data_IF_157351311592
#
_entry.id   IF_157351311592
#
_cell.length_a   1.000
_cell.length_b   1.000
_cell.length_c   1.000
_cell.angle_alpha   90.00
_cell.angle_beta   90.00
_cell.angle_gamma   90.00
#
_symmetry.space_group_name_H-M   'P 1'
#
loop_
_entity.id
_entity.type
_entity.pdbx_description
1 polymer ?
#
# COMPACT_ATOMS: atom_id res chain seq x y z
N UNK A 1 0.60 4.01 28.76
CA UNK A 1 1.36 4.14 27.50
C UNK A 1 2.42 5.42 27.32
N UNK A 2 3.26 5.06 26.75
CA UNK A 2 4.83 5.40 26.26
C UNK A 2 4.42 6.18 24.97
N UNK A 3 4.09 7.46 24.62
CA UNK A 3 4.13 7.77 23.01
C UNK A 3 5.29 7.55 22.89
N UNK A 4 5.01 6.96 21.53
CA UNK A 4 6.48 6.65 21.24
C UNK A 4 6.45 7.64 19.84
N UNK A 5 7.17 8.27 20.35
CA UNK A 5 7.20 9.56 19.19
C UNK A 5 8.03 9.29 17.76
N UNK A 6 7.24 9.38 16.89
CA UNK A 6 7.61 9.21 15.34
C UNK A 6 8.83 9.76 15.08
N UNK A 7 9.94 8.82 15.30
CA UNK A 7 11.45 8.87 15.09
C UNK A 7 11.00 9.90 13.56
N UNK A 8 11.68 11.00 13.14
CA UNK A 8 12.05 11.30 11.84
C UNK A 8 13.11 10.77 10.96
N UNK A 9 13.88 10.10 11.72
CA UNK A 9 14.86 9.03 11.11
C UNK A 9 13.61 7.88 10.30
N UNK A 10 12.85 7.54 10.46
CA UNK A 10 11.67 5.97 9.94
C UNK A 10 10.97 6.58 9.14
N UNK A 11 10.46 7.83 9.04
CA UNK A 11 10.09 8.48 8.08
C UNK A 11 10.96 8.78 6.71
N UNK A 12 12.11 9.12 7.15
CA UNK A 12 13.31 9.12 6.33
C UNK A 12 13.88 8.66 5.67
N UNK A 13 13.74 7.18 6.01
CA UNK A 13 14.01 5.77 5.88
C UNK A 13 12.51 5.21 5.05
N UNK A 14 11.57 5.22 5.27
CA UNK A 14 10.43 5.13 4.76
C UNK A 14 10.50 5.46 2.93
N UNK A 15 11.02 6.86 3.48
CA UNK A 15 11.14 7.76 1.80
C UNK A 15 11.62 6.95 1.22
N UNK A 16 13.10 6.83 1.71
CA UNK A 16 14.14 6.61 0.64
C UNK A 16 14.00 5.66 -0.01
N UNK A 17 13.55 4.50 0.65
CA UNK A 17 13.54 2.87 0.14
C UNK A 17 12.17 3.10 -0.87
N UNK A 18 11.44 3.60 -0.13
CA UNK A 18 10.02 4.22 -0.91
C UNK A 18 9.89 4.22 -2.29
N UNK A 19 11.31 5.74 -2.43
CA UNK A 19 11.33 6.41 -3.74
C UNK A 19 12.80 5.02 -4.86
N UNK A 20 13.40 4.61 -3.65
CA UNK A 20 13.83 3.68 -4.47
C UNK A 20 13.06 2.49 -4.74
N UNK A 21 11.88 1.75 -4.75
CA UNK A 21 11.21 0.69 -4.81
C UNK A 21 10.92 2.01 -6.49
N UNK A 22 10.07 2.88 -6.09
CA UNK A 22 9.52 3.26 -7.62
C UNK A 22 10.65 3.87 -8.35
N UNK A 23 11.55 4.19 -8.44
CA UNK A 23 12.73 3.87 -9.51
C UNK A 23 13.08 2.75 -10.27
N UNK A 24 13.02 1.43 -9.52
CA UNK A 24 13.43 0.28 -10.21
C UNK A 24 11.60 -0.10 -10.33
N UNK A 25 11.05 0.26 -9.93
CA UNK A 25 9.24 -0.43 -10.98
C UNK A 25 9.12 0.82 -12.28
N UNK A 26 9.94 1.82 -12.35
CA UNK A 26 9.68 2.54 -13.63
C UNK A 26 10.89 2.64 -14.46
N UNK A 27 11.65 1.28 -14.46
CA UNK A 27 12.69 1.01 -14.59
C UNK A 27 14.14 1.93 -15.08
N UNK A 28 13.99 3.20 -13.82
CA UNK A 28 15.20 4.33 -14.06
C UNK A 28 16.39 3.85 -13.67
N UNK A 29 16.28 2.70 -12.91
CA UNK A 29 17.46 2.13 -12.59
C UNK A 29 16.98 0.51 -12.35
N UNK A 30 18.30 -0.11 -12.90
CA UNK A 30 18.04 -1.75 -12.58
C UNK A 30 18.62 -2.37 -11.74
N UNK A 31 19.03 -1.86 -10.50
CA UNK A 31 19.69 -2.43 -9.66
C UNK A 31 18.90 -3.62 -8.73
N UNK A 32 17.95 -4.11 -9.20
CA UNK A 32 17.19 -5.00 -8.91
C UNK A 32 16.13 -5.86 -10.17
N UNK A 33 16.17 -7.18 -9.88
CA UNK A 33 15.12 -7.74 -11.18
C UNK A 33 13.93 -8.17 -10.03
N UNK A 34 12.78 -7.33 -10.90
CA UNK A 34 11.17 -7.91 -10.31
C UNK A 34 11.63 -9.82 -10.55
N UNK A 35 10.78 -10.08 -9.07
CA UNK A 35 10.69 -11.59 -9.38
C UNK A 35 9.91 -11.97 -10.53
N UNK A 36 10.59 -12.88 -11.52
CA UNK A 36 9.74 -13.92 -12.64
C UNK A 36 8.10 -13.75 -12.19
N UNK A 37 7.80 -13.25 -13.50
CA UNK A 37 6.07 -12.92 -13.61
C UNK A 37 5.25 -12.40 -13.00
N UNK A 38 6.18 -11.23 -11.62
CA UNK A 38 5.74 -9.46 -11.31
C UNK A 38 5.64 -8.44 -12.37
N UNK A 39 4.65 -8.56 -12.52
CA UNK A 39 4.64 -6.82 -13.48
C UNK A 39 5.02 -5.21 -13.05
N UNK A 40 5.78 -5.00 -13.44
CA UNK A 40 6.80 -3.80 -12.81
C UNK A 40 5.96 -2.99 -11.72
N UNK A 41 4.79 -2.38 -12.54
CA UNK A 41 4.01 -1.23 -12.25
C UNK A 41 3.56 -1.92 -10.58
N UNK A 42 3.45 -2.93 -10.16
CA UNK A 42 3.12 -3.97 -8.89
C UNK A 42 4.20 -3.05 -7.85
N UNK A 43 5.66 -3.27 -8.79
CA UNK A 43 6.90 -2.91 -8.10
C UNK A 43 6.49 -1.91 -7.44
N UNK A 44 6.20 -0.18 -8.79
CA UNK A 44 5.83 1.02 -8.41
C UNK A 44 4.76 1.15 -7.50
N UNK A 45 3.83 0.45 -7.26
CA UNK A 45 2.59 0.71 -6.27
C UNK A 45 3.06 0.41 -5.12
N UNK A 46 4.26 -1.11 -5.12
CA UNK A 46 4.42 -1.05 -3.42
C UNK A 46 5.44 -0.19 -3.08
N UNK A 47 6.31 0.51 -3.83
CA UNK A 47 6.92 1.65 -3.21
C UNK A 47 6.23 3.20 -3.38
N UNK A 48 5.32 3.28 -3.48
CA UNK A 48 3.98 4.24 -3.69
C UNK A 48 3.53 4.24 -2.31
N UNK A 49 3.19 3.13 -2.20
CA UNK A 49 2.65 2.53 0.01
C UNK A 49 3.55 2.85 0.63
N UNK A 50 4.86 2.36 0.50
CA UNK A 50 5.63 3.14 1.23
C UNK A 50 6.08 4.57 1.79
N UNK A 51 6.04 5.00 0.26
CA UNK A 51 6.10 6.53 0.47
C UNK A 51 5.27 7.18 0.76
N UNK A 52 3.83 6.87 0.85
CA UNK A 52 2.34 7.27 1.44
C UNK A 52 2.48 7.02 3.47
N UNK A 53 3.01 5.83 3.46
CA UNK A 53 3.16 5.37 4.87
C UNK A 53 4.10 6.67 5.92
N UNK A 54 5.26 6.68 4.58
CA UNK A 54 6.82 7.79 5.49
C UNK A 54 5.94 9.07 5.70
N UNK A 55 5.03 9.54 4.60
CA UNK A 55 4.48 11.01 4.36
C UNK A 55 3.33 10.83 5.70
N UNK A 56 2.55 10.00 6.23
CA UNK A 56 1.80 9.97 7.15
C UNK A 56 2.54 9.98 8.03
N UNK A 57 3.64 9.37 8.58
CA UNK A 57 4.46 9.77 9.48
C UNK A 57 5.22 10.69 9.96
N UNK A 58 5.30 11.54 8.97
CA UNK A 58 5.72 12.89 9.33
C UNK A 58 4.60 13.87 9.09
N UNK A 59 3.58 13.37 9.05
CA UNK A 59 1.79 14.45 9.08
C UNK A 59 1.79 14.09 11.17
N UNK A 60 2.33 14.83 11.92
CA UNK A 60 1.53 15.08 13.44
C UNK A 60 0.94 15.12 13.42
N UNK A 61 -0.45 15.95 13.17
CA UNK A 61 -1.66 15.85 13.15
C UNK A 61 -2.50 15.22 13.21
N UNK A 62 -3.09 14.20 13.83
CA UNK A 62 -3.56 13.19 13.77
C UNK A 62 -5.31 13.62 13.20
N UNK A 63 -5.64 15.21 13.16
CA UNK A 63 -6.97 15.11 12.73
C UNK A 63 -7.00 16.13 10.94
N UNK A 64 -5.69 16.03 10.73
CA UNK A 64 -5.60 16.54 9.45
C UNK A 64 -6.39 15.82 7.94
N UNK A 65 -7.27 16.54 7.02
CA UNK A 65 -7.33 16.37 6.11
C UNK A 65 -6.67 15.62 5.09
N UNK A 66 -5.88 15.97 5.29
CA UNK A 66 -4.51 15.35 4.33
C UNK A 66 -3.93 14.08 4.74
N UNK A 67 -4.55 13.77 6.03
CA UNK A 67 -4.00 12.16 6.22
C UNK A 67 -4.92 11.10 5.77
N UNK A 68 -6.33 12.00 5.87
CA UNK A 68 -7.84 10.81 5.59
C UNK A 68 -7.46 10.64 3.96
N UNK A 69 -7.05 11.84 2.92
CA UNK A 69 -7.00 11.65 1.19
C UNK A 69 -5.67 10.51 1.39
N UNK A 70 -4.44 11.03 1.96
CA UNK A 70 -3.55 9.80 2.31
C UNK A 70 -4.07 8.10 2.39
N UNK A 71 -4.31 7.64 3.60
CA UNK A 71 -5.28 7.26 3.68
C UNK A 71 -6.23 6.12 2.63
N UNK A 72 -7.17 7.04 2.21
CA UNK A 72 -7.66 6.87 1.15
C UNK A 72 -6.43 5.94 -0.08
N UNK A 73 -5.76 6.86 -0.49
CA UNK A 73 -4.58 6.54 -1.28
C UNK A 73 -3.93 5.45 -1.11
N UNK A 74 -3.27 5.23 0.13
CA UNK A 74 -2.61 4.01 0.77
C UNK A 74 -3.79 2.95 0.78
N UNK A 75 -5.02 2.94 0.87
CA UNK A 75 -5.52 1.59 0.89
C UNK A 75 -6.51 1.51 -0.63
N UNK A 76 -6.33 2.34 -1.61
CA UNK A 76 -6.72 1.81 -2.69
C UNK A 76 -5.32 1.38 -3.67
N UNK A 77 -4.30 1.77 -3.44
CA UNK A 77 -3.20 1.11 -4.11
C UNK A 77 -3.10 -0.22 -3.39
N UNK A 78 -3.15 -0.68 -2.12
CA UNK A 78 -3.06 -1.56 -1.70
C UNK A 78 -4.28 -2.45 -2.28
N UNK A 79 -5.66 -2.61 -2.36
CA UNK A 79 -6.50 -2.99 -2.85
C UNK A 79 -6.06 -3.06 -4.50
N UNK A 80 -5.55 -2.38 -5.46
CA UNK A 80 -4.79 -2.77 -6.22
C UNK A 80 -4.11 -3.76 -6.52
N UNK A 81 -3.09 -4.07 -5.84
CA UNK A 81 -1.76 -4.80 -5.75
C UNK A 81 -2.88 -6.28 -5.38
N UNK A 82 -3.88 -6.23 -3.77
CA UNK A 82 -4.56 -7.74 -4.21
C UNK A 82 -5.29 -7.92 -4.69
N UNK A 83 -5.91 -6.98 -5.78
CA UNK A 83 -6.98 -7.25 -6.88
C UNK A 83 -6.08 -8.01 -7.71
N UNK A 84 -4.87 -7.31 -8.38
CA UNK A 84 -3.85 -8.15 -9.10
C UNK A 84 -3.58 -9.54 -8.66
N UNK A 85 -3.30 -9.62 -7.26
CA UNK A 85 -2.94 -11.35 -6.85
C UNK A 85 -4.34 -11.67 -6.97
N UNK A 86 -5.30 -11.84 -6.60
CA UNK A 86 -6.82 -12.74 -7.00
C UNK A 86 -6.80 -12.51 -8.08
N UNK A 87 -6.81 -11.92 -9.13
CA UNK A 87 -7.40 -12.16 -10.40
C UNK A 87 -6.15 -12.80 -11.74
N UNK A 88 -4.84 -12.35 -11.33
CA UNK A 88 -3.56 -13.04 -12.47
C UNK A 88 -2.16 -13.69 -11.69
N UNK A 89 -2.69 -14.00 -10.49
CA UNK A 89 -1.30 -15.14 -10.19
C UNK A 89 -1.24 -16.01 -10.46
N UNK A 90 -0.68 -16.68 -11.06
CA UNK A 90 -0.54 -18.15 -11.52
C UNK A 90 0.24 -19.08 -10.17
N UNK A 91 0.21 -20.57 -10.26
CA UNK A 91 0.99 -21.22 -9.56
C UNK A 91 2.17 -21.35 -9.37
N UNK A 92 2.65 -20.86 -10.55
CA UNK A 92 4.36 -20.88 -10.99
C UNK A 92 5.38 -19.83 -10.80
N UNK A 93 3.97 -18.43 -10.34
CA UNK A 93 4.27 -17.19 -10.01
C UNK A 93 4.45 -17.26 -8.41
N UNK A 94 4.26 -18.17 -7.54
CA UNK A 94 4.95 -17.89 -6.11
C UNK A 94 5.92 -18.18 -5.55
N UNK A 95 6.81 -17.38 -6.10
CA UNK A 95 8.65 -17.73 -5.66
C UNK A 95 8.48 -16.89 -4.22
N UNK A 96 8.13 -17.73 -3.00
CA UNK A 96 8.41 -16.99 -1.71
C UNK A 96 7.13 -16.96 -0.47
N UNK A 97 7.32 -17.57 0.67
CA UNK A 97 6.41 -17.73 1.56
C UNK A 97 5.70 -18.72 1.18
N UNK A 98 4.95 -18.93 -0.08
CA UNK A 98 4.22 -19.85 -0.36
C UNK A 98 4.59 -21.85 0.73
N UNK A 99 5.62 -21.67 0.86
CA UNK A 99 6.26 -23.31 0.82
C UNK A 99 5.56 -23.76 2.40
N UNK A 100 5.39 -22.46 3.19
CA UNK A 100 4.78 -22.37 4.83
C UNK A 100 2.77 -22.39 4.66
N UNK A 101 2.40 -21.85 3.95
CA UNK A 101 1.42 -21.97 3.46
C UNK A 101 0.75 -22.94 2.71
N UNK A 102 1.27 -23.19 1.59
CA UNK A 102 0.67 -24.73 0.43
C UNK A 102 0.59 -26.00 1.12
N UNK A 103 1.13 -26.24 1.92
CA UNK A 103 0.74 -27.09 3.15
C UNK A 103 -0.68 -27.31 3.63
N UNK A 104 -1.09 -26.18 4.00
CA UNK A 104 -2.33 -26.28 4.39
C UNK A 104 -3.78 -25.12 3.47
N UNK A 105 -3.14 -24.51 2.61
CA UNK A 105 -4.37 -23.81 2.19
C UNK A 105 -3.80 -23.63 0.35
N UNK A 106 -4.34 -24.86 -0.51
CA UNK A 106 -3.69 -24.47 -1.62
C UNK A 106 -3.95 -22.84 -2.27
N UNK A 107 -3.44 -22.75 -3.50
CA UNK A 107 -3.51 -21.49 -4.43
C UNK A 107 -5.13 -20.88 -4.41
N UNK A 108 -5.84 -21.61 -4.51
CA UNK A 108 -7.54 -20.67 -4.49
C UNK A 108 -7.57 -20.19 -3.04
N UNK A 109 -7.32 -20.17 -1.89
CA UNK A 109 -7.54 -19.72 -0.58
C UNK A 109 -7.02 -18.45 -0.49
N UNK A 110 -5.57 -18.73 -1.37
CA UNK A 110 -5.03 -17.58 -1.26
C UNK A 110 -5.19 -16.27 -2.33
N UNK A 111 -5.65 -16.78 -3.40
CA UNK A 111 -6.44 -15.63 -4.05
C UNK A 111 -7.91 -15.12 -3.44
N UNK A 112 -8.68 -16.26 -2.62
CA UNK A 112 -9.71 -15.22 -2.14
C UNK A 112 -9.91 -14.45 -1.07
N UNK A 113 -8.06 -15.04 -0.31
CA UNK A 113 -8.43 -14.08 0.97
C UNK A 113 -7.60 -12.43 0.20
N UNK A 114 -7.12 -12.63 -0.64
CA UNK A 114 -6.38 -11.09 -1.16
C UNK A 114 -7.24 -10.97 -1.80
N UNK A 115 -8.32 -11.48 -2.41
CA UNK A 115 -9.54 -10.65 -3.02
C UNK A 115 -10.94 -9.94 -2.24
N UNK A 116 -10.78 -10.51 -1.41
CA UNK A 116 -11.36 -10.01 -0.10
C UNK A 116 -11.09 -8.89 0.61
N UNK A 117 -9.54 -8.90 1.04
CA UNK A 117 -8.13 -7.81 1.30
C UNK A 117 -8.69 -6.55 0.71
N UNK A 118 -8.34 -6.63 -0.95
CA UNK A 118 -9.31 -5.99 -1.70
C UNK A 118 -10.04 -5.15 -1.73
N UNK A 119 -11.22 -5.80 -1.29
CA UNK A 119 -12.61 -5.52 -1.40
C UNK A 119 -12.54 -4.49 -0.21
N UNK A 120 -11.80 -4.92 1.42
CA UNK A 120 -12.02 -4.03 2.15
C UNK A 120 -11.45 -2.82 1.93
N UNK A 121 -10.16 -3.06 1.05
CA UNK A 121 -9.08 -1.81 1.09
C UNK A 121 -9.70 -0.75 0.19
N UNK A 122 -10.82 -0.94 -0.74
CA UNK A 122 -11.62 -0.52 -1.22
C UNK A 122 -12.45 0.16 -1.00
N UNK A 123 -13.67 -0.52 0.40
CA UNK A 123 -14.19 0.45 1.03
C UNK A 123 -13.62 1.08 1.79
N UNK A 124 -12.66 0.76 2.82
CA UNK A 124 -11.58 1.97 3.71
C UNK A 124 -11.79 3.15 2.79
N UNK A 125 -10.84 2.78 1.60
CA UNK A 125 -10.33 3.84 0.79
C UNK A 125 -11.61 4.91 0.44
N UNK A 126 -13.03 4.43 0.08
CA UNK A 126 -13.88 5.26 -0.55
C UNK A 126 -14.66 6.13 1.54
N UNK A 127 -14.55 4.98 2.41
CA UNK A 127 -14.94 5.36 3.58
C UNK A 127 -13.88 7.26 4.04
N UNK A 128 -12.60 6.66 3.85
CA UNK A 128 -11.51 7.69 3.70
C UNK A 128 -11.69 9.26 2.95
N UNK A 129 -12.03 8.64 1.85
CA UNK A 129 -12.38 9.83 1.12
C UNK A 129 -13.59 10.48 1.23
N UNK A 130 -14.53 9.87 1.97
CA UNK A 130 -16.02 10.80 2.45
C UNK A 130 -15.47 11.29 4.02
N UNK A 131 -14.72 10.91 4.45
CA UNK A 131 -14.32 11.89 5.43
C UNK A 131 -13.70 13.37 5.15
N UNK A 132 -12.44 12.90 4.24
CA UNK A 132 -11.71 14.10 3.68
C UNK A 132 -12.60 15.05 3.52
N UNK A 133 -13.52 14.52 2.44
CA UNK A 133 -14.79 15.68 2.22
C UNK A 133 -15.61 16.50 3.01
N UNK A 134 -15.92 15.52 3.84
CA UNK A 134 -16.94 16.33 4.72
C UNK A 134 -16.05 17.21 5.89
N UNK A 135 -14.52 16.65 6.07
CA UNK A 135 -13.47 18.01 6.90
C UNK A 135 -13.59 19.58 5.75
N UNK A 136 -13.32 19.04 4.80
CA UNK A 136 -13.57 20.01 3.52
C UNK A 136 -14.37 20.85 3.57
N UNK A 137 -15.90 20.61 3.46
CA UNK A 137 -16.99 21.65 3.81
C UNK A 137 -16.50 21.94 5.06
N UNK A 138 -16.68 21.87 6.48
CA UNK A 138 -16.37 22.09 7.65
C UNK A 138 -15.63 23.53 7.69
N UNK A 139 -14.35 23.93 6.68
CA UNK A 139 -13.41 24.35 7.13
C UNK A 139 -13.66 26.05 5.89
N UNK A 140 -14.89 26.17 5.07
CA UNK A 140 -15.43 27.15 3.99
C UNK A 140 -15.60 28.38 5.09
N UNK A 141 -15.66 29.43 5.37
CA UNK A 141 -16.24 30.82 5.47
C UNK A 141 -17.69 30.50 5.55
N UNK A 142 -18.15 30.75 6.79
CA UNK A 142 -19.83 30.51 6.60
C UNK A 142 -20.42 32.15 5.82
#
# INVERSE_FOLDING_TARGET
MKEVKPSLSLSLILLAWGLFMISEGLQITTWGKASPGTPQWVVTVAGFVIVIAGVMTLIKDKHSKWNDLLAALFCSAMGSVGGWIALFVDESQISGSGKLMTSITGLPTGKIAFGIGAVICFWMAAYALTLFYKKGQNNLPK
#
